data_IF_866288137093
#
_entry.id   IF_866288137093
#
_cell.length_a   1.000
_cell.length_b   1.000
_cell.length_c   1.000
_cell.angle_alpha   90.00
_cell.angle_beta   90.00
_cell.angle_gamma   90.00
#
_symmetry.space_group_name_H-M   'P 1'
#
loop_
_entity.id
_entity.type
_entity.pdbx_description
1 polymer ?
#
# COMPACT_ATOMS: atom_id res chain seq x y z
N UNK A 1 20.02 14.74 -2.34
CA UNK A 1 19.69 16.23 -2.51
C UNK A 1 18.35 16.83 -2.32
N UNK A 2 18.44 18.12 -1.15
CA UNK A 2 17.66 18.55 -0.69
C UNK A 2 16.89 19.27 -1.68
N UNK A 3 15.58 19.14 -2.43
CA UNK A 3 14.71 19.78 -2.86
C UNK A 3 13.99 21.05 -2.70
N UNK A 4 13.87 22.08 -3.72
CA UNK A 4 13.31 22.88 -3.32
C UNK A 4 11.69 23.10 -3.59
N UNK A 5 11.06 23.56 -2.60
CA UNK A 5 9.16 23.13 -2.88
C UNK A 5 8.80 24.73 -3.66
N UNK A 6 9.80 25.70 -3.87
CA UNK A 6 9.54 26.98 -4.94
C UNK A 6 8.64 26.49 -6.31
N UNK A 7 9.15 25.42 -6.47
CA UNK A 7 8.65 25.12 -7.74
C UNK A 7 7.54 24.30 -8.35
N UNK A 8 6.64 23.93 -8.11
CA UNK A 8 5.62 22.65 -9.04
C UNK A 8 6.12 21.22 -9.05
N UNK A 9 5.31 20.62 -8.08
CA UNK A 9 5.90 19.14 -8.31
C UNK A 9 4.89 18.56 -7.82
N UNK A 10 4.63 17.20 -8.17
CA UNK A 10 4.23 15.76 -7.92
C UNK A 10 4.43 15.31 -6.60
N UNK A 11 3.37 14.92 -5.42
CA UNK A 11 3.74 14.27 -4.59
C UNK A 11 3.24 12.88 -4.96
N UNK A 12 4.25 11.44 -4.45
CA UNK A 12 3.79 10.13 -4.69
C UNK A 12 3.89 9.90 -3.01
N UNK A 13 2.80 9.15 -2.50
CA UNK A 13 2.58 8.41 -1.42
C UNK A 13 2.34 7.34 -1.42
N UNK A 14 2.87 6.48 -0.61
CA UNK A 14 2.91 5.01 -0.72
C UNK A 14 3.60 3.93 -0.23
N UNK A 15 2.84 2.71 -0.10
CA UNK A 15 4.29 1.80 0.93
C UNK A 15 5.15 0.90 -0.49
N UNK A 16 5.75 0.16 -0.18
CA UNK A 16 6.77 -0.57 -0.62
C UNK A 16 6.55 -0.39 -2.70
N UNK A 17 5.84 -0.40 -3.15
CA UNK A 17 5.82 0.00 -4.86
C UNK A 17 6.68 1.60 -4.97
N UNK A 18 5.65 2.73 -4.30
CA UNK A 18 5.97 3.96 -4.72
C UNK A 18 7.15 4.30 -3.89
N UNK A 19 7.63 3.40 -2.82
CA UNK A 19 9.26 3.59 -2.35
C UNK A 19 10.17 3.55 -3.48
N UNK A 20 9.82 2.18 -4.24
CA UNK A 20 10.78 1.44 -5.30
C UNK A 20 11.43 0.57 -4.54
N UNK A 21 11.04 0.02 -3.61
CA UNK A 21 12.33 -1.44 -2.84
C UNK A 21 12.72 -2.09 -4.24
N UNK A 22 14.37 -2.24 -4.47
CA UNK A 22 14.94 -3.24 -4.85
C UNK A 22 14.83 -2.65 -6.50
N UNK A 23 13.94 -1.35 -7.01
CA UNK A 23 14.02 -0.90 -8.44
C UNK A 23 14.99 0.54 -8.23
N UNK A 24 16.12 0.60 -8.92
CA UNK A 24 16.78 1.70 -9.74
C UNK A 24 16.01 2.83 -10.05
N UNK A 25 15.04 2.69 -10.41
CA UNK A 25 14.01 3.43 -10.96
C UNK A 25 12.61 3.71 -10.89
N UNK A 26 12.30 4.19 -9.79
CA UNK A 26 11.40 3.63 -9.29
C UNK A 26 10.10 4.61 -9.99
N UNK A 27 8.75 4.13 -10.05
CA UNK A 27 8.14 4.96 -11.01
C UNK A 27 7.89 6.50 -11.06
N UNK A 28 8.05 7.23 -9.58
CA UNK A 28 8.05 8.23 -9.27
C UNK A 28 9.05 8.94 -10.26
N UNK A 29 10.49 8.59 -9.94
CA UNK A 29 11.57 8.98 -11.07
C UNK A 29 11.55 9.03 -12.29
N UNK A 30 10.48 8.13 -12.84
CA UNK A 30 10.39 7.71 -14.14
C UNK A 30 9.13 8.98 -14.65
N UNK A 31 8.43 9.22 -13.54
CA UNK A 31 7.32 10.55 -13.82
C UNK A 31 8.40 11.61 -13.98
N UNK A 32 9.04 11.75 -13.07
CA UNK A 32 9.83 13.27 -13.20
C UNK A 32 10.82 13.12 -14.27
N UNK A 33 11.43 11.83 -14.81
CA UNK A 33 11.63 12.14 -16.35
C UNK A 33 10.83 12.23 -17.42
N UNK A 34 9.84 11.56 -17.46
CA UNK A 34 9.20 11.83 -18.81
C UNK A 34 8.17 13.06 -18.45
N UNK A 35 8.01 13.67 -17.81
CA UNK A 35 7.42 15.04 -17.73
C UNK A 35 8.09 16.32 -17.55
N UNK A 36 9.36 16.09 -16.99
CA UNK A 36 10.32 17.27 -16.25
C UNK A 36 9.64 17.90 -14.89
N UNK A 37 7.98 17.61 -14.41
CA UNK A 37 7.97 17.83 -13.43
C UNK A 37 8.86 17.50 -12.20
N UNK A 38 8.85 17.73 -10.99
CA UNK A 38 9.62 17.58 -9.67
C UNK A 38 8.76 16.58 -9.39
N UNK A 39 9.49 15.61 -8.95
CA UNK A 39 8.72 14.21 -8.11
C UNK A 39 9.15 13.92 -7.08
N UNK A 40 8.43 14.14 -5.94
CA UNK A 40 9.12 14.18 -4.37
C UNK A 40 8.27 12.21 -4.00
N UNK A 41 9.42 11.62 -3.96
CA UNK A 41 9.12 10.12 -3.49
C UNK A 41 9.10 10.12 -2.00
N UNK A 42 7.41 9.74 -1.23
CA UNK A 42 7.17 10.00 0.23
C UNK A 42 7.16 8.60 0.84
N UNK A 43 7.28 7.49 -0.51
CA UNK A 43 6.61 5.91 -0.10
C UNK A 43 7.27 5.54 1.11
N UNK A 44 6.87 4.49 1.95
CA UNK A 44 7.55 3.77 2.91
C UNK A 44 7.40 2.35 2.74
N UNK A 45 8.79 1.49 3.01
CA UNK A 45 8.46 0.11 3.01
C UNK A 45 6.87 -0.45 4.17
N UNK A 46 6.02 -0.95 3.84
CA UNK A 46 4.86 -2.05 4.17
C UNK A 46 4.41 -0.97 5.57
N UNK A 47 3.98 0.30 4.63
CA UNK A 47 3.07 1.45 5.40
C UNK A 47 1.70 0.90 4.79
N UNK A 48 0.98 1.17 6.21
CA UNK A 48 -0.09 1.17 6.35
C UNK A 48 -1.00 2.70 5.64
N UNK A 49 -2.06 3.01 5.95
CA UNK A 49 -2.79 4.47 5.96
C UNK A 49 -2.07 5.17 7.13
N UNK A 50 -2.30 4.54 8.22
CA UNK A 50 -1.84 5.36 9.46
C UNK A 50 -0.88 6.17 9.38
N UNK A 51 0.47 5.55 9.03
CA UNK A 51 1.57 6.51 9.01
C UNK A 51 0.98 7.64 8.50
N UNK A 52 0.74 7.51 6.86
CA UNK A 52 0.72 9.22 6.22
C UNK A 52 -0.65 10.12 7.17
N UNK A 53 -1.22 9.52 8.29
CA UNK A 53 -2.54 10.37 8.60
C UNK A 53 -1.45 11.27 9.62
N UNK A 54 -0.47 10.66 10.25
CA UNK A 54 -0.46 10.74 11.42
C UNK A 54 1.42 11.48 11.41
N UNK A 55 1.96 11.96 10.01
CA UNK A 55 2.59 12.46 9.89
C UNK A 55 2.36 14.32 9.14
N UNK A 56 2.40 15.06 10.25
CA UNK A 56 1.96 16.74 9.24
C UNK A 56 2.49 16.92 7.92
N UNK A 57 4.07 17.00 8.46
CA UNK A 57 4.79 16.83 7.27
C UNK A 57 4.92 16.59 5.92
N UNK A 58 3.94 15.17 6.21
CA UNK A 58 3.57 14.75 4.54
C UNK A 58 2.54 14.80 4.21
N UNK A 59 1.41 15.21 4.72
CA UNK A 59 0.35 15.70 4.45
C UNK A 59 0.80 17.30 3.90
N UNK A 60 1.20 17.77 4.66
CA UNK A 60 1.42 19.55 4.02
C UNK A 60 2.28 19.67 2.74
N UNK A 61 3.51 18.58 2.57
CA UNK A 61 3.83 18.44 1.03
C UNK A 61 2.60 18.34 -0.18
N UNK A 62 1.66 17.08 0.48
CA UNK A 62 0.89 16.79 -0.15
C UNK A 62 -0.16 17.65 -0.78
N UNK A 63 -0.60 18.58 0.25
CA UNK A 63 -0.66 19.97 -0.14
C UNK A 63 -0.62 20.78 -0.88
N UNK A 64 0.79 21.24 -1.03
CA UNK A 64 1.35 21.54 -1.84
C UNK A 64 1.68 21.22 -2.99
N UNK A 65 1.34 19.90 -3.33
CA UNK A 65 1.49 19.48 -4.47
C UNK A 65 0.68 19.86 -5.58
N UNK A 66 1.01 20.06 -6.72
CA UNK A 66 0.13 20.24 -8.35
C UNK A 66 -1.05 19.36 -8.30
N UNK A 67 -0.26 17.88 -7.81
CA UNK A 67 -1.41 16.83 -8.22
C UNK A 67 -0.63 15.77 -6.71
N UNK A 68 -1.65 14.80 -6.19
CA UNK A 68 -0.71 13.56 -5.32
C UNK A 68 -1.38 12.12 -5.82
N UNK A 69 -0.23 11.73 -6.43
CA UNK A 69 -0.22 10.47 -6.44
C UNK A 69 -0.28 9.40 -5.44
N UNK A 70 -1.52 8.69 -4.90
CA UNK A 70 -1.88 7.86 -3.91
C UNK A 70 -1.57 6.61 -4.12
N UNK A 71 -0.39 6.07 -3.83
CA UNK A 71 -0.57 4.39 -4.09
C UNK A 71 -1.64 3.52 -2.85
N UNK A 72 -2.66 2.62 -3.70
CA UNK A 72 -3.73 2.11 -2.95
C UNK A 72 -2.71 1.09 -1.70
N UNK A 73 -3.34 1.40 -0.75
CA UNK A 73 -2.34 0.98 0.36
C UNK A 73 -3.60 -0.48 0.88
N UNK A 74 -2.95 -1.93 1.48
CA UNK A 74 -3.51 -2.87 2.01
C UNK A 74 -4.16 -2.34 3.14
N UNK A 75 -5.69 -3.25 3.56
CA UNK A 75 -6.23 -3.35 4.72
C UNK A 75 -5.40 -3.98 6.04
N UNK A 76 -4.10 -4.64 5.77
CA UNK A 76 -3.69 -5.14 7.09
C UNK A 76 -3.16 -4.43 7.90
N UNK A 77 -2.12 -3.65 7.30
CA UNK A 77 -1.65 -2.73 7.95
C UNK A 77 -1.60 -1.42 8.59
N UNK A 78 -3.46 -1.93 9.82
CA UNK A 78 -3.76 -0.74 10.18
C UNK A 78 -4.27 -1.07 11.40
N UNK A 79 -4.12 0.05 12.87
CA UNK A 79 -5.07 -0.11 13.71
C UNK A 79 -6.33 -0.03 13.99
N UNK A 80 -6.77 -1.37 14.47
CA UNK A 80 -8.68 -1.18 14.46
C UNK A 80 -8.77 -2.03 15.99
N UNK A 81 -10.11 -1.64 15.96
CA UNK A 81 -10.56 -2.28 17.50
C UNK A 81 -10.19 -3.46 17.64
N UNK A 82 -9.59 -4.33 16.58
CA UNK A 82 -8.96 -5.91 16.81
C UNK A 82 -7.60 -6.10 16.96
N UNK A 83 -6.86 -5.24 16.54
CA UNK A 83 -5.50 -5.35 16.90
C UNK A 83 -4.97 -3.78 17.03
N UNK A 84 -3.95 -3.78 17.59
CA UNK A 84 -2.62 -2.65 17.05
C UNK A 84 -1.52 -3.09 16.77
N UNK A 85 -0.90 -1.54 15.86
CA UNK A 85 -0.04 -2.17 14.55
C UNK A 85 1.34 -0.85 15.09
N UNK A 86 2.59 -0.92 15.00
CA UNK A 86 3.52 -0.20 15.41
C UNK A 86 3.25 1.17 14.58
N UNK A 87 3.43 2.44 15.41
CA UNK A 87 2.83 3.82 14.77
C UNK A 87 3.63 4.13 13.10
N UNK A 88 4.79 3.47 12.83
CA UNK A 88 5.50 4.24 11.72
C UNK A 88 5.96 2.97 11.10
N UNK A 89 6.08 1.69 11.39
CA UNK A 89 6.20 0.14 11.30
C UNK A 89 4.94 -0.15 10.92
N UNK A 90 3.57 -0.74 10.35
CA UNK A 90 2.62 -0.71 10.41
C UNK A 90 2.57 -2.15 9.71
N UNK A 91 3.45 -2.70 9.54
CA UNK A 91 3.44 -3.69 9.30
C UNK A 91 4.12 -4.76 10.61
N UNK A 92 4.16 -4.21 11.21
CA UNK A 92 4.72 -4.66 13.45
C UNK A 92 3.45 -4.77 13.97
N UNK A 93 2.73 -5.77 13.90
CA UNK A 93 1.48 -6.18 15.07
C UNK A 93 2.62 -6.06 16.46
N UNK A 94 1.51 -5.23 17.30
CA UNK A 94 2.00 -5.07 18.77
C UNK A 94 1.03 -5.90 19.90
N UNK A 95 -0.06 -6.08 19.73
CA UNK A 95 -1.21 -6.42 20.54
C UNK A 95 -2.15 -7.19 20.27
N UNK A 96 -3.04 -7.83 20.30
CA UNK A 96 -4.40 -8.28 20.14
C UNK A 96 -4.93 -7.00 20.94
N UNK A 97 -6.33 -7.10 20.89
CA UNK A 97 -7.51 -6.67 21.59
C UNK A 97 -7.94 -7.58 22.56
N UNK A 98 -8.88 -7.65 23.58
CA UNK A 98 -9.75 -8.48 23.66
C UNK A 98 -10.98 -9.07 22.77
N UNK A 99 -11.17 -8.17 22.26
CA UNK A 99 -12.26 -8.65 21.07
C UNK A 99 -11.84 -9.85 19.93
N UNK A 100 -10.55 -9.41 20.07
CA UNK A 100 -9.40 -10.62 18.60
C UNK A 100 -9.39 -11.87 19.57
N UNK A 101 -8.75 -11.72 20.98
CA UNK A 101 -8.79 -13.17 21.55
C UNK A 101 -9.86 -13.79 21.64
N UNK A 102 -11.08 -12.94 21.77
CA UNK A 102 -12.96 -13.67 22.20
C UNK A 102 -12.86 -14.49 20.66
N UNK A 103 -12.38 -13.87 19.63
CA UNK A 103 -12.86 -14.04 18.25
C UNK A 103 -12.01 -15.36 17.89
N UNK A 104 -11.09 -15.66 18.56
CA UNK A 104 -9.57 -16.68 17.88
C UNK A 104 -9.27 -17.01 20.26
N UNK A 105 -10.18 -17.83 20.83
CA UNK A 105 -9.62 -17.94 21.85
C UNK A 105 -8.37 -19.44 21.88
N UNK A 106 -7.78 -19.82 20.44
CA UNK A 106 -7.40 -21.19 20.62
C UNK A 106 -5.98 -20.56 20.28
N UNK A 107 -5.96 -19.29 19.73
CA UNK A 107 -4.93 -18.60 19.04
C UNK A 107 -3.54 -17.75 20.10
N UNK A 108 -2.46 -18.71 20.00
CA UNK A 108 -1.40 -17.79 20.77
C UNK A 108 -0.90 -16.23 20.06
N UNK A 109 -1.77 -15.27 20.70
CA UNK A 109 -0.95 -14.20 19.91
C UNK A 109 0.44 -13.70 19.76
N UNK A 110 1.37 -13.88 21.44
CA UNK A 110 2.70 -13.46 21.33
C UNK A 110 3.64 -13.83 20.42
N UNK A 111 3.02 -15.45 19.25
CA UNK A 111 4.11 -15.68 18.74
C UNK A 111 4.27 -14.92 17.75
N UNK A 112 3.38 -13.52 17.04
CA UNK A 112 3.28 -12.64 15.72
C UNK A 112 3.94 -11.18 15.97
N UNK A 113 4.98 -11.33 14.91
CA UNK A 113 5.55 -10.02 15.15
C UNK A 113 5.08 -9.28 14.00
N UNK A 114 4.37 -9.55 13.20
CA UNK A 114 3.87 -9.30 11.70
C UNK A 114 2.58 -9.35 11.36
N UNK A 115 1.81 -8.48 11.19
CA UNK A 115 0.41 -8.16 11.02
C UNK A 115 -0.11 -9.27 9.57
N UNK A 116 0.73 -9.14 8.52
CA UNK A 116 0.46 -10.40 8.05
C UNK A 116 0.61 -11.53 8.40
N UNK A 117 1.97 -12.14 8.99
CA UNK A 117 1.72 -13.53 9.59
C UNK A 117 0.50 -13.86 10.34
N UNK A 118 0.21 -13.23 11.32
CA UNK A 118 -0.86 -13.30 11.89
C UNK A 118 -2.17 -13.43 11.06
N UNK A 119 -2.35 -12.24 10.46
CA UNK A 119 -3.73 -12.45 9.26
C UNK A 119 -3.41 -13.33 9.07
N UNK A 120 -2.67 -14.08 8.17
CA UNK A 120 -2.41 -15.37 7.36
C UNK A 120 -3.25 -17.03 8.52
N UNK A 121 -2.58 -16.58 9.45
CA UNK A 121 -2.45 -17.69 10.52
C UNK A 121 -4.08 -17.85 10.97
N UNK A 122 -5.10 -16.62 10.84
CA UNK A 122 -6.44 -16.37 11.36
C UNK A 122 -6.94 -17.36 10.45
N UNK A 123 -6.70 -16.66 8.91
CA UNK A 123 -7.42 -17.38 7.62
C UNK A 123 -7.37 -18.51 7.54
N UNK A 124 -5.99 -18.87 7.56
CA UNK A 124 -5.88 -20.31 7.76
C UNK A 124 -6.49 -21.14 8.50
N UNK A 125 -6.77 -20.82 9.85
CA UNK A 125 -7.47 -21.11 11.16
C UNK A 125 -8.84 -21.63 10.41
N UNK A 126 -9.40 -20.68 10.37
CA UNK A 126 -11.20 -20.57 10.11
C UNK A 126 -11.42 -19.39 8.49
N UNK A 127 -11.49 -19.79 7.50
CA UNK A 127 -11.75 -18.52 6.69
C UNK A 127 -12.81 -17.67 7.02
N UNK A 128 -14.14 -18.95 7.19
CA UNK A 128 -15.40 -18.49 7.70
C UNK A 128 -15.58 -17.10 8.28
N UNK A 129 -14.16 -17.24 9.93
CA UNK A 129 -14.41 -16.67 10.96
C UNK A 129 -13.84 -15.11 10.73
N UNK A 130 -12.46 -15.76 9.76
CA UNK A 130 -11.60 -14.02 8.99
C UNK A 130 -12.55 -13.38 8.51
N UNK A 131 -13.85 -13.88 7.94
CA UNK A 131 -15.34 -12.58 7.42
C UNK A 131 -15.12 -11.43 7.89
N UNK A 132 -15.47 -12.19 9.84
CA UNK A 132 -15.38 -10.92 10.82
C UNK A 132 -14.66 -9.84 10.64
N UNK A 133 -13.34 -10.54 10.72
CA UNK A 133 -11.46 -9.22 10.58
C UNK A 133 -11.67 -8.67 9.23
N UNK A 134 -11.93 -9.43 8.52
CA UNK A 134 -11.89 -9.12 7.00
C UNK A 134 -12.94 -7.53 6.78
N UNK A 135 -14.32 -7.81 6.95
CA UNK A 135 -15.21 -6.91 7.13
C UNK A 135 -14.65 -5.71 8.36
N UNK A 136 -14.38 -6.05 9.34
CA UNK A 136 -13.63 -4.61 10.21
C UNK A 136 -12.80 -3.73 9.44
N UNK A 137 -11.59 -4.62 9.04
CA UNK A 137 -10.55 -3.99 8.32
C UNK A 137 -10.53 -3.34 7.04
N UNK A 138 -11.86 -3.24 6.52
CA UNK A 138 -12.69 -3.06 5.29
C UNK A 138 -13.08 -1.64 5.55
N UNK A 139 -13.57 -1.86 6.75
CA UNK A 139 -14.63 -0.67 6.76
C UNK A 139 -13.75 0.53 7.32
N UNK A 140 -12.80 -0.03 8.38
CA UNK A 140 -11.33 0.93 8.62
C UNK A 140 -10.92 1.50 7.41
N UNK A 141 -10.13 0.58 6.65
CA UNK A 141 -10.03 1.07 5.53
C UNK A 141 -10.81 1.96 5.07
N UNK A 142 -11.80 2.22 4.95
CA UNK A 142 -12.90 2.75 3.79
C UNK A 142 -12.65 4.60 4.88
N UNK A 143 -12.62 4.52 6.14
CA UNK A 143 -12.99 5.27 7.21
C UNK A 143 -11.25 5.47 6.96
N UNK A 144 -10.27 5.24 7.38
CA UNK A 144 -8.78 5.97 7.37
C UNK A 144 -8.65 6.57 5.45
N UNK A 145 -9.29 6.03 4.48
CA UNK A 145 -9.01 6.69 3.29
C UNK A 145 -9.47 7.74 2.91
N UNK A 146 -10.60 8.05 3.58
CA UNK A 146 -11.69 9.17 3.10
C UNK A 146 -10.65 10.27 3.80
N UNK A 147 -10.57 10.00 5.01
CA UNK A 147 -9.70 11.31 5.63
C UNK A 147 -7.97 11.36 5.32
N UNK A 148 -7.66 10.75 4.85
CA UNK A 148 -6.61 10.76 4.32
C UNK A 148 -6.50 11.66 3.06
N UNK A 149 -7.78 11.42 1.97
CA UNK A 149 -8.16 12.34 1.01
C UNK A 149 -8.68 13.53 1.44
N UNK A 150 -9.31 13.81 2.06
CA UNK A 150 -9.69 14.98 3.05
C UNK A 150 -8.45 16.13 3.48
N UNK A 151 -7.57 15.10 4.08
CA UNK A 151 -6.53 15.32 4.56
C UNK A 151 -5.37 16.16 3.74
N UNK A 152 -5.62 15.42 2.38
CA UNK A 152 -4.46 15.74 1.49
C UNK A 152 -5.06 17.18 0.28
N UNK A 153 -6.37 17.06 0.18
CA UNK A 153 -7.26 18.50 -0.48
C UNK A 153 -6.75 18.77 -1.56
N UNK A 154 -5.92 18.46 -2.16
CA UNK A 154 -5.84 18.38 -3.62
C UNK A 154 -6.27 18.22 -4.44
N UNK A 155 -5.81 17.44 -5.86
CA UNK A 155 -5.66 16.65 -7.21
C UNK A 155 -5.26 15.03 -6.32
N UNK A 156 -6.04 14.32 -6.31
CA UNK A 156 -5.61 12.96 -6.11
C UNK A 156 -5.92 11.85 -7.32
N UNK A 157 -4.91 11.13 -7.01
CA UNK A 157 -4.66 9.79 -8.59
C UNK A 157 -4.52 8.82 -6.99
N UNK A 158 -5.49 8.03 -7.84
CA UNK A 158 -5.13 6.95 -6.83
C UNK A 158 -4.69 5.33 -8.05
N UNK A 159 -3.05 4.93 -7.35
CA UNK A 159 -2.83 3.78 -8.50
C UNK A 159 -2.86 2.93 -7.63
N UNK A 160 -3.37 1.43 -8.07
CA UNK A 160 -3.46 0.44 -7.37
C UNK A 160 -2.24 -0.95 -8.36
N UNK A 161 -1.43 -1.64 -7.70
CA UNK A 161 -0.81 -2.53 -8.31
C UNK A 161 -2.02 -3.44 -7.87
N UNK A 162 -1.52 -4.69 -8.78
CA UNK A 162 -2.62 -6.10 -8.67
C UNK A 162 -1.77 -6.69 -9.48
N UNK A 163 -2.23 -8.44 -8.84
CA UNK A 163 -1.69 -9.31 -9.87
C UNK A 163 -3.43 -10.30 -10.38
N UNK A 164 -3.64 -10.79 -11.60
CA UNK A 164 -4.17 -11.51 -12.10
C UNK A 164 -5.27 -12.58 -11.20
N UNK A 165 -4.24 -12.76 -10.70
CA UNK A 165 -4.47 -14.37 -9.33
C UNK A 165 -5.02 -13.43 -7.73
N UNK A 166 -4.80 -12.50 -7.91
CA UNK A 166 -5.30 -11.98 -6.92
C UNK A 166 -6.50 -11.94 -5.82
N UNK A 167 -7.08 -12.72 -4.49
CA UNK A 167 -8.29 -13.00 -4.30
C UNK A 167 -7.90 -11.83 -2.81
N UNK A 168 -9.04 -10.47 -3.90
CA UNK A 168 -9.50 -9.38 -2.55
C UNK A 168 -10.18 -9.70 -1.20
N UNK A 169 -10.09 -11.01 -0.98
CA UNK A 169 -10.50 -11.51 0.79
C UNK A 169 -9.75 -11.91 1.17
N UNK A 170 -8.53 -12.77 0.48
CA UNK A 170 -7.27 -12.91 1.18
C UNK A 170 -6.49 -11.78 1.98
N UNK A 171 -5.71 -12.22 3.40
CA UNK A 171 -4.96 -11.45 4.03
C UNK A 171 -3.51 -10.87 3.17
N UNK A 172 -3.29 -11.65 2.32
CA UNK A 172 -1.95 -11.64 1.72
C UNK A 172 -2.04 -10.51 0.70
N UNK A 173 -3.40 -10.35 -0.20
CA UNK A 173 -3.17 -9.61 -0.89
C UNK A 173 -2.43 -9.56 -2.54
N UNK A 174 -2.14 -11.18 -3.04
CA UNK A 174 -1.34 -11.53 -3.90
C UNK A 174 0.09 -10.62 -3.62
N UNK A 175 1.07 -10.90 -4.54
CA UNK A 175 2.26 -10.67 -4.73
C UNK A 175 2.86 -9.44 -4.76
N UNK A 176 1.75 -8.71 -5.19
CA UNK A 176 2.03 -6.90 -5.02
C UNK A 176 0.59 -6.30 -5.07
N UNK A 177 -0.08 -6.67 -4.11
CA UNK A 177 -1.69 -6.19 -4.59
C UNK A 177 -2.07 -5.68 -2.98
N UNK A 178 -3.02 -4.75 -3.15
CA UNK A 178 -3.16 -4.47 -1.41
C UNK A 178 -4.08 -5.77 -0.88
N UNK A 179 -3.93 -6.23 0.07
CA UNK A 179 -4.78 -7.05 0.66
C UNK A 179 -5.79 -6.48 1.29
N UNK A 180 -7.24 -7.49 0.82
CA UNK A 180 -8.40 -7.03 1.17
C UNK A 180 -9.10 -5.83 0.87
N UNK A 181 -8.64 -5.29 -0.30
CA UNK A 181 -9.14 -4.35 -1.11
C UNK A 181 -10.12 -4.32 -2.00
N UNK A 182 -11.16 -4.23 -2.22
CA UNK A 182 -12.15 -4.78 -3.28
C UNK A 182 -12.19 -3.29 -4.57
N UNK A 183 -12.91 -3.95 -5.53
CA UNK A 183 -13.13 -2.74 -6.51
C UNK A 183 -14.70 -2.04 -6.28
N UNK A 184 -15.45 -2.14 -5.31
CA UNK A 184 -16.22 -1.83 -4.77
C UNK A 184 -15.77 -0.67 -3.59
N UNK A 185 -14.69 -1.04 -2.72
CA UNK A 185 -13.92 -0.09 -2.22
C UNK A 185 -13.51 0.97 -2.87
N UNK A 186 -12.98 0.76 -3.58
CA UNK A 186 -12.29 2.02 -4.88
C UNK A 186 -13.53 2.65 -5.05
N UNK A 187 -14.05 2.14 -6.09
CA UNK A 187 -15.48 2.46 -6.74
C UNK A 187 -15.89 3.25 -6.08
N UNK A 188 -16.26 3.41 -4.19
CA UNK A 188 -16.77 4.24 -3.53
C UNK A 188 -15.82 5.53 -3.00
N UNK A 189 -15.22 5.73 -3.79
CA UNK A 189 -13.61 6.82 -3.57
C UNK A 189 -13.96 7.96 -5.15
N UNK A 190 -14.54 7.38 -6.48
CA UNK A 190 -14.48 7.37 -7.30
C UNK A 190 -14.29 9.56 -6.95
N UNK A 191 -15.50 9.71 -6.74
CA UNK A 191 -15.85 11.38 -6.42
C UNK A 191 -14.91 12.09 -5.62
N UNK A 192 -14.02 11.48 -4.95
CA UNK A 192 -13.04 12.10 -4.14
C UNK A 192 -11.64 12.11 -4.88
N UNK A 193 -11.44 11.46 -6.02
CA UNK A 193 -9.87 11.33 -6.64
C UNK A 193 -10.20 12.08 -8.04
N UNK A 194 -9.33 12.50 -8.75
CA UNK A 194 -9.41 12.39 -10.41
C UNK A 194 -9.26 11.37 -10.99
N UNK A 195 -8.20 10.35 -11.00
CA UNK A 195 -8.26 9.54 -11.40
C UNK A 195 -7.97 7.69 -10.32
N UNK A 196 -8.05 6.87 -10.91
CA UNK A 196 -8.29 5.65 -10.71
C UNK A 196 -7.13 4.58 -11.30
N UNK A 197 -5.74 4.76 -10.83
CA UNK A 197 -4.85 4.05 -12.14
C UNK A 197 -4.92 2.33 -11.92
N UNK A 198 -5.14 1.35 -12.59
CA UNK A 198 -5.10 0.49 -12.71
C UNK A 198 -3.63 -0.19 -13.15
N UNK A 199 -2.71 -0.58 -12.33
CA UNK A 199 -2.10 -1.73 -13.49
C UNK A 199 -1.86 -3.43 -12.58
N UNK A 200 -2.21 -3.72 -13.49
CA UNK A 200 -2.27 -5.22 -13.48
C UNK A 200 -1.46 -6.01 -13.92
N UNK A 201 -0.92 -6.83 -12.85
CA UNK A 201 0.41 -8.10 -13.34
C UNK A 201 -0.36 -9.11 -13.76
N UNK A 202 0.13 -10.08 -15.13
CA UNK A 202 0.23 -11.20 -15.29
C UNK A 202 0.36 -12.16 -14.08
N UNK A 203 -0.28 -13.32 -13.57
CA UNK A 203 -0.09 -14.30 -12.69
C UNK A 203 1.34 -15.02 -12.92
N UNK A 204 1.92 -14.86 -14.12
CA UNK A 204 3.18 -15.75 -14.02
C UNK A 204 3.98 -15.65 -13.46
N UNK A 205 4.65 -16.31 -12.66
CA UNK A 205 5.45 -16.55 -11.87
C UNK A 205 7.28 -16.95 -12.40
N UNK A 206 7.55 -16.15 -13.89
CA UNK A 206 8.68 -16.65 -13.97
C UNK A 206 9.95 -15.47 -14.00
N UNK A 207 10.75 -16.38 -13.51
CA UNK A 207 11.89 -15.49 -12.63
C UNK A 207 12.16 -14.16 -14.07
N UNK A 208 11.83 -14.22 -15.10
CA UNK A 208 12.47 -13.51 -15.88
C UNK A 208 11.89 -11.66 -15.07
N UNK A 209 10.87 -12.00 -14.30
CA UNK A 209 10.05 -10.36 -13.92
C UNK A 209 11.31 -10.06 -12.92
N UNK A 210 12.13 -10.54 -12.05
CA UNK A 210 13.03 -9.80 -11.34
C UNK A 210 14.27 -9.29 -12.31
N UNK A 211 14.67 -9.24 -13.26
CA UNK A 211 15.10 -8.67 -14.27
C UNK A 211 15.47 -7.09 -13.94
N UNK A 212 16.60 -7.19 -13.32
CA UNK A 212 16.59 -5.55 -13.48
C UNK A 212 16.39 -4.84 -11.75
N UNK A 213 16.01 -5.80 -11.35
CA UNK A 213 15.78 -5.55 -9.79
C UNK A 213 17.46 -5.65 -9.06
N UNK A 214 17.21 -4.79 -8.30
CA UNK A 214 18.46 -4.71 -7.47
C UNK A 214 18.33 -5.41 -6.01
N UNK A 215 18.76 -6.87 -5.55
CA UNK A 215 18.56 -7.36 -4.12
C UNK A 215 19.77 -8.47 -3.75
N UNK A 216 20.21 -8.85 -2.56
CA UNK A 216 21.13 -9.25 -2.00
C UNK A 216 20.22 -11.39 -1.66
N UNK A 217 20.93 -11.90 -2.40
CA UNK A 217 20.41 -13.63 -2.30
C UNK A 217 19.04 -13.77 -0.96
N UNK A 218 19.66 -13.09 -0.07
CA UNK A 218 18.75 -12.79 1.60
C UNK A 218 17.09 -12.57 0.68
N UNK A 219 17.16 -11.46 0.36
CA UNK A 219 16.23 -10.59 0.14
C UNK A 219 14.86 -11.31 -1.58
N UNK A 220 15.51 -12.43 -1.86
CA UNK A 220 15.30 -13.13 -3.20
C UNK A 220 13.55 -13.25 -2.51
N UNK A 221 12.76 -13.62 -1.82
CA UNK A 221 11.62 -13.66 -1.53
C UNK A 221 10.79 -12.56 -1.18
N UNK A 222 11.46 -11.38 -0.60
CA UNK A 222 10.63 -9.99 -0.52
C UNK A 222 10.66 -9.13 -1.67
N UNK A 223 11.91 -9.77 -2.55
CA UNK A 223 11.81 -9.23 -4.21
C UNK A 223 10.56 -9.76 -4.85
N UNK A 224 10.16 -11.25 -4.25
CA UNK A 224 9.26 -11.73 -5.74
C UNK A 224 8.22 -11.28 -5.16
N UNK A 225 7.53 -10.30 -3.56
CA UNK A 225 6.76 -9.88 -3.35
C UNK A 225 6.58 -8.72 -3.70
N UNK A 226 7.26 -7.76 -4.83
CA UNK A 226 6.95 -6.04 -5.00
C UNK A 226 6.85 -5.96 -6.98
N UNK A 227 6.56 -5.10 -7.27
CA UNK A 227 5.66 -4.58 -8.47
C UNK A 227 7.65 -4.69 -9.05
N UNK A 228 7.26 -5.96 -10.10
CA UNK A 228 8.73 -5.53 -11.01
C UNK A 228 9.33 -4.21 -12.23
N UNK A 229 10.33 -3.79 -12.42
CA UNK A 229 10.90 -2.80 -13.00
C UNK A 229 9.73 -2.29 -14.15
N UNK A 230 9.40 -3.56 -15.20
CA UNK A 230 8.14 -3.13 -15.98
C UNK A 230 6.72 -2.62 -15.47
N UNK A 231 5.88 -2.53 -14.67
CA UNK A 231 5.14 -2.36 -13.65
C UNK A 231 5.71 -0.73 -13.58
N UNK A 232 6.73 -0.47 -12.88
CA UNK A 232 6.89 1.03 -12.51
C UNK A 232 7.21 1.95 -13.97
N UNK A 233 7.45 0.99 -15.49
CA UNK A 233 7.19 1.99 -16.36
C UNK A 233 5.82 2.07 -16.81
N UNK A 234 5.22 1.02 -16.91
CA UNK A 234 4.03 0.86 -16.96
C UNK A 234 2.90 2.04 -16.09
N UNK A 235 3.55 2.33 -14.77
CA UNK A 235 2.97 3.25 -14.00
C UNK A 235 3.35 4.38 -14.32
N UNK A 236 4.44 4.84 -14.85
CA UNK A 236 4.72 6.41 -15.31
C UNK A 236 4.40 6.57 -16.34
N UNK A 237 4.00 6.15 -17.83
CA UNK A 237 3.76 5.97 -18.94
C UNK A 237 1.83 6.13 -18.50
N UNK A 238 1.31 5.37 -17.39
CA UNK A 238 -0.40 5.79 -17.39
C UNK A 238 -0.44 7.34 -16.27
N UNK A 239 0.85 7.93 -15.86
CA UNK A 239 0.60 8.49 -15.01
C UNK A 239 1.18 9.60 -15.85
N UNK A 240 1.65 10.13 -17.36
CA UNK A 240 1.74 10.89 -18.43
C UNK A 240 0.74 11.95 -18.41
N UNK A 241 0.37 13.44 -18.79
CA UNK A 241 -0.52 14.11 -18.65
C UNK A 241 -0.90 13.78 -20.60
#
# INVERSE_FOLDING_TARGET
PMRSLGTPYVAFIGGTQTYGKFIQQPFPLKVEHLTGVKSLNLGQVNAGLDVFLKEDFVLEIARGARVTVLEVLGAANLSSRLYAVHRRRNDRFLHPSAELQKLYPEMDFTQFNFTGHMLSSLYALDPQRFGVVRDILQRVWKRRMRKLLASIGSKVILVRFATEDADPNSPLGGHCGPSMVTDAMLGSLRGSVCAVVDLVVPANKDDTARTGMVFSPFEEEAARAVAPPELHTQAAAALRP
#
